data_IF_176551982048
#
_entry.id   IF_176551982048
#
_cell.length_a   1.000
_cell.length_b   1.000
_cell.length_c   1.000
_cell.angle_alpha   90.00
_cell.angle_beta   90.00
_cell.angle_gamma   90.00
#
_symmetry.space_group_name_H-M   'P 1'
#
loop_
_entity.id
_entity.type
_entity.pdbx_description
1 polymer ?
#
# COMPACT_ATOMS: atom_id res chain seq x y z
N UNK A 1 11.93 7.34 0.67
CA UNK A 1 11.71 5.68 0.95
C UNK A 1 11.06 4.47 0.56
N UNK A 2 11.23 3.19 0.60
CA UNK A 2 10.85 2.44 -0.78
C UNK A 2 10.13 1.15 -0.18
N UNK A 3 9.24 1.10 -0.51
CA UNK A 3 8.81 -0.34 0.05
C UNK A 3 8.23 -1.57 -1.30
N UNK A 4 8.38 -2.89 -1.01
CA UNK A 4 8.74 -3.69 -1.77
C UNK A 4 7.08 -4.13 -2.06
N UNK A 5 6.37 -3.60 -3.97
CA UNK A 5 4.79 -4.22 -4.33
C UNK A 5 4.96 -5.73 -3.39
N UNK A 6 3.82 -6.48 -2.60
CA UNK A 6 3.56 -7.87 -2.35
C UNK A 6 3.30 -8.85 -3.54
N UNK A 7 2.51 -8.06 -4.66
CA UNK A 7 2.13 -8.06 -5.73
C UNK A 7 3.22 -8.16 -6.95
N UNK A 8 3.29 -7.36 -7.39
CA UNK A 8 4.61 -7.61 -8.43
C UNK A 8 6.40 -7.58 -7.80
N UNK A 9 6.50 -7.10 -6.88
CA UNK A 9 7.51 -6.98 -6.25
C UNK A 9 8.39 -5.76 -6.78
N UNK A 10 7.78 -4.68 -7.34
CA UNK A 10 8.18 -3.24 -8.00
C UNK A 10 8.35 -2.15 -6.20
N UNK A 11 9.10 -1.37 -6.95
CA UNK A 11 9.81 -0.60 -5.73
C UNK A 11 8.57 0.29 -5.89
N UNK A 12 7.99 0.86 -4.57
CA UNK A 12 6.93 1.40 -4.46
C UNK A 12 7.48 2.68 -3.13
N UNK A 13 7.73 3.87 -4.19
CA UNK A 13 8.03 5.09 -3.70
C UNK A 13 7.39 5.86 -2.80
N UNK A 14 7.50 6.13 -1.23
CA UNK A 14 6.77 6.52 -0.31
C UNK A 14 7.15 7.71 0.17
N UNK A 15 6.42 8.54 0.68
CA UNK A 15 6.43 10.19 0.59
C UNK A 15 7.30 10.16 2.16
N UNK A 16 7.77 11.25 2.45
CA UNK A 16 8.64 11.11 3.28
C UNK A 16 7.57 11.74 4.65
N UNK A 17 6.39 12.18 4.39
CA UNK A 17 5.64 12.52 5.37
C UNK A 17 4.73 11.17 5.57
N UNK A 18 5.02 9.89 4.74
CA UNK A 18 3.87 9.08 4.22
C UNK A 18 3.21 8.69 6.01
N UNK A 19 2.94 8.15 6.52
CA UNK A 19 2.16 7.85 7.75
C UNK A 19 1.58 5.89 7.44
N UNK A 20 1.91 4.97 8.75
CA UNK A 20 1.22 4.14 8.72
C UNK A 20 -0.38 3.68 8.63
N UNK A 21 -0.74 3.11 7.93
CA UNK A 21 -2.69 3.02 7.59
C UNK A 21 -2.30 4.03 6.21
N UNK A 22 -1.59 4.29 5.72
CA UNK A 22 -1.77 5.48 4.20
C UNK A 22 -2.01 4.27 3.36
N UNK A 23 -2.69 4.67 2.04
CA UNK A 23 -3.28 3.81 1.36
C UNK A 23 -2.46 4.19 0.14
N UNK A 24 -1.41 3.13 -0.53
CA UNK A 24 -0.85 3.40 -1.49
C UNK A 24 -1.26 3.08 -2.85
N UNK A 25 -0.98 3.44 -4.35
CA UNK A 25 -0.84 2.13 -5.43
C UNK A 25 0.36 2.36 -6.00
N UNK A 26 0.40 0.95 -6.08
CA UNK A 26 1.59 0.66 -6.93
C UNK A 26 1.37 1.35 -8.30
N UNK A 27 2.36 1.63 -8.97
CA UNK A 27 2.35 2.34 -10.13
C UNK A 27 2.60 0.96 -11.36
N UNK A 28 3.23 0.03 -10.88
CA UNK A 28 3.43 -0.88 -11.83
C UNK A 28 2.03 -1.96 -12.26
N UNK A 29 1.82 -2.76 -11.07
CA UNK A 29 0.55 -3.36 -11.35
C UNK A 29 -1.03 -2.55 -11.24
N UNK A 30 -0.59 -1.74 -9.86
CA UNK A 30 -2.17 -0.97 -9.91
C UNK A 30 -2.74 -1.60 -8.87
N UNK A 31 -2.06 -2.20 -7.70
CA UNK A 31 -3.12 -2.88 -6.72
C UNK A 31 -2.98 -1.80 -5.48
N UNK A 32 -3.71 -1.71 -4.76
CA UNK A 32 -4.05 -0.34 -3.40
C UNK A 32 -3.35 -1.56 -2.43
N UNK A 33 -2.50 -0.98 -2.29
CA UNK A 33 -1.73 -1.35 -0.68
C UNK A 33 -1.93 0.03 0.20
N UNK A 34 -1.70 -0.96 1.66
CA UNK A 34 -1.92 -0.17 2.87
C UNK A 34 -0.29 -0.04 3.80
N UNK A 35 0.26 1.22 4.01
CA UNK A 35 1.74 0.84 5.17
C UNK A 35 1.60 0.44 5.63
N UNK A 36 2.17 -0.72 5.97
CA UNK A 36 1.81 -1.34 6.94
C UNK A 36 3.01 -1.08 8.53
N UNK A 37 3.68 -0.07 7.82
CA UNK A 37 5.32 -0.09 8.75
C UNK A 37 5.82 1.63 7.95
N UNK A 38 6.82 1.69 8.57
CA UNK A 38 7.23 2.73 7.83
C UNK A 38 9.12 3.01 8.59
N UNK A 39 9.20 2.09 9.21
CA UNK A 39 11.13 1.87 9.34
C UNK A 39 11.06 0.37 9.83
N UNK A 40 11.60 -0.74 9.44
CA UNK A 40 11.72 -0.41 7.81
C UNK A 40 10.20 -0.08 6.93
N UNK A 41 10.16 0.59 5.99
CA UNK A 41 9.32 0.56 4.84
C UNK A 41 8.73 -0.45 4.66
N UNK A 42 7.29 -0.74 4.62
CA UNK A 42 6.21 -2.04 4.46
C UNK A 42 5.33 -1.81 4.16
N UNK A 43 4.64 -2.26 2.89
CA UNK A 43 2.92 -2.35 2.48
C UNK A 43 2.61 -3.90 2.66
N UNK A 44 1.26 -3.68 2.62
CA UNK A 44 1.02 -5.08 2.79
C UNK A 44 -0.60 -4.80 1.40
N UNK A 45 -1.64 -5.72 1.12
CA UNK A 45 -2.70 -5.30 0.08
C UNK A 45 -3.51 -4.66 1.28
N UNK A 46 -4.11 -3.53 0.74
CA UNK A 46 -5.10 -2.55 1.15
C UNK A 46 -6.64 -3.35 1.91
N UNK A 47 -7.20 -3.47 2.92
CA UNK A 47 -8.34 -3.76 3.66
C UNK A 47 -9.69 -3.21 2.08
N UNK A 48 -10.41 -4.20 1.71
CA UNK A 48 -10.77 -4.17 0.66
C UNK A 48 -12.45 -3.85 1.58
N UNK A 49 -13.13 -2.58 1.08
CA UNK A 49 -14.31 -2.13 1.92
C UNK A 49 -14.80 -2.43 0.97
N UNK A 50 -15.62 -3.20 0.53
CA UNK A 50 -16.39 -3.52 -0.30
C UNK A 50 -17.69 -3.33 0.38
N UNK A 51 -18.05 -2.79 0.84
CA UNK A 51 -19.08 -3.00 0.89
C UNK A 51 -20.26 -3.50 0.84
N UNK A 52 -20.43 -3.53 0.88
CA UNK A 52 -21.60 -4.38 0.93
C UNK A 52 -22.66 -3.21 0.92
N UNK A 53 -22.69 -3.12 0.65
CA UNK A 53 -23.71 -2.65 0.85
C UNK A 53 -24.77 -2.90 0.96
N UNK A 54 -25.05 -3.41 0.94
CA UNK A 54 -25.91 -3.82 0.82
C UNK A 54 -27.13 -3.89 0.83
N UNK A 55 -26.89 -3.58 0.91
CA UNK A 55 -27.63 -3.42 1.11
C UNK A 55 -27.85 -3.59 1.40
#
# INVERSE_FOLDING_TARGET
MFAECPECAAEIQLAVDAIVHEIVVCPDCGTELEIINLDPPAVDYAPQEEEDWGE
#
